data_IF_897196935891
#
_entry.id   IF_897196935891
#
_cell.length_a   1.000
_cell.length_b   1.000
_cell.length_c   1.000
_cell.angle_alpha   90.00
_cell.angle_beta   90.00
_cell.angle_gamma   90.00
#
_symmetry.space_group_name_H-M   'P 1'
#
loop_
_entity.id
_entity.type
_entity.pdbx_description
1 polymer ?
#
# COMPACT_ATOMS: atom_id res chain seq x y z
N UNK A 1 4.02 -5.13 9.96
CA UNK A 1 3.94 -4.83 8.54
C UNK A 1 2.17 -4.71 7.53
N UNK A 2 1.83 -5.56 7.76
CA UNK A 2 0.46 -5.48 7.57
C UNK A 2 -0.69 -4.75 8.24
N UNK A 3 -0.76 -4.59 9.51
CA UNK A 3 -1.22 -3.55 10.18
C UNK A 3 -1.09 -2.34 9.95
N UNK A 4 0.47 -2.03 10.20
CA UNK A 4 1.22 -0.56 9.68
C UNK A 4 1.11 0.10 8.43
N UNK A 5 0.89 -1.01 7.32
CA UNK A 5 0.95 -0.81 6.06
C UNK A 5 -0.49 -0.25 5.99
N UNK A 6 -1.52 -1.48 5.94
CA UNK A 6 -2.93 -0.78 6.85
C UNK A 6 -2.98 1.06 6.83
N UNK A 7 -2.39 0.68 8.35
CA UNK A 7 -2.45 2.35 9.10
C UNK A 7 -1.57 3.57 7.87
N UNK A 8 -0.80 3.39 7.42
CA UNK A 8 -0.20 3.86 6.36
C UNK A 8 -1.29 4.31 5.26
N UNK A 9 -1.66 3.44 4.71
CA UNK A 9 -2.91 3.68 3.35
C UNK A 9 -4.11 4.60 3.94
N UNK A 10 -4.50 4.56 5.45
CA UNK A 10 -5.46 5.29 5.69
C UNK A 10 -4.72 6.81 5.83
N UNK A 11 -3.86 6.76 6.35
CA UNK A 11 -3.14 8.11 6.12
C UNK A 11 -3.28 9.16 5.15
N UNK A 12 -2.61 7.89 4.06
CA UNK A 12 -2.33 8.77 2.67
C UNK A 12 -3.88 8.69 2.43
N UNK A 13 -4.61 8.05 2.73
CA UNK A 13 -6.48 8.59 2.38
C UNK A 13 -6.66 9.69 2.83
N UNK A 14 -6.02 10.31 3.99
CA UNK A 14 -6.65 11.46 4.87
C UNK A 14 -6.26 12.18 4.37
N UNK A 15 -4.57 12.14 3.78
CA UNK A 15 -4.25 13.03 3.01
C UNK A 15 -4.28 13.39 1.80
N UNK A 16 -4.76 12.58 1.15
CA UNK A 16 -5.50 12.95 -0.36
C UNK A 16 -6.43 13.67 -0.78
N UNK A 17 -7.44 13.01 0.46
CA UNK A 17 -9.32 13.72 0.77
C UNK A 17 -9.19 14.83 1.54
N UNK A 18 -8.44 15.74 2.44
CA UNK A 18 -8.02 16.61 3.16
C UNK A 18 -9.29 17.89 3.12
N UNK A 19 -8.90 18.24 1.72
CA UNK A 19 -9.95 19.38 1.73
C UNK A 19 -11.11 18.75 0.89
N UNK A 20 -11.89 17.44 0.77
CA UNK A 20 -13.24 16.82 0.25
C UNK A 20 -14.10 16.67 1.59
N UNK A 21 -15.55 17.11 1.07
CA UNK A 21 -16.49 16.60 1.82
C UNK A 21 -16.31 15.67 2.80
N UNK A 22 -15.98 14.34 1.95
CA UNK A 22 -15.59 13.07 2.87
C UNK A 22 -13.76 13.51 2.98
N UNK A 23 -13.68 13.02 4.22
CA UNK A 23 -12.03 13.25 4.67
C UNK A 23 -11.03 12.18 4.82
N UNK A 24 -11.61 10.91 4.49
CA UNK A 24 -11.28 9.65 4.77
C UNK A 24 -10.96 9.51 6.14
N UNK A 25 -11.90 9.65 7.41
CA UNK A 25 -12.29 9.39 8.20
C UNK A 25 -12.85 8.44 8.43
N UNK A 26 -11.81 7.23 9.28
CA UNK A 26 -12.46 5.72 9.57
C UNK A 26 -13.50 6.31 10.76
N UNK A 27 -14.20 5.64 10.95
CA UNK A 27 -15.05 5.58 12.49
C UNK A 27 -14.74 4.90 13.58
N UNK A 28 -13.17 3.96 13.13
CA UNK A 28 -12.48 3.60 14.25
C UNK A 28 -11.18 2.86 13.84
N UNK A 29 -10.02 3.74 14.83
CA UNK A 29 -8.50 3.65 14.45
C UNK A 29 -8.48 1.84 14.36
N UNK A 30 -9.00 1.23 14.67
CA UNK A 30 -8.64 -0.06 14.90
C UNK A 30 -9.18 -1.53 14.05
N UNK A 31 -10.64 -0.75 13.18
CA UNK A 31 -10.61 -2.04 11.84
C UNK A 31 -10.11 -1.50 10.68
N UNK A 32 -8.81 -1.73 10.22
CA UNK A 32 -8.22 -1.36 9.08
C UNK A 32 -8.03 -3.17 8.24
N UNK A 33 -9.18 -4.03 8.92
CA UNK A 33 -9.13 -5.08 8.37
C UNK A 33 -11.20 -5.35 8.72
N UNK A 34 -11.64 -5.54 7.10
CA UNK A 34 -13.09 -5.96 7.75
C UNK A 34 -14.12 -4.51 7.24
N UNK A 35 -15.54 -4.71 7.12
CA UNK A 35 -15.93 -3.74 6.27
C UNK A 35 -16.24 -2.45 6.51
N UNK A 36 -14.68 -1.74 6.21
CA UNK A 36 -14.76 -0.61 6.92
C UNK A 36 -15.64 0.68 6.28
N UNK A 37 -16.39 0.13 5.26
CA UNK A 37 -17.88 1.13 4.87
C UNK A 37 -19.01 0.10 4.43
N UNK A 38 -19.84 0.32 4.86
CA UNK A 38 -21.14 -0.58 4.16
C UNK A 38 -22.08 -0.05 3.23
N UNK A 39 -21.70 0.95 2.41
CA UNK A 39 -22.04 1.64 1.40
C UNK A 39 -21.10 1.51 0.18
N UNK A 40 -21.64 0.76 -0.94
CA UNK A 40 -20.49 0.86 -2.08
C UNK A 40 -20.41 2.10 -2.72
N UNK A 41 -19.41 2.93 -2.30
CA UNK A 41 -18.72 4.07 -3.12
C UNK A 41 -17.75 4.17 -3.71
N UNK A 42 -17.64 5.19 -4.20
CA UNK A 42 -16.46 5.58 -5.26
C UNK A 42 -15.17 6.03 -3.84
N UNK A 43 -15.45 6.21 -2.92
CA UNK A 43 -14.94 6.78 -1.77
C UNK A 43 -14.53 5.13 -1.24
N UNK A 44 -15.12 4.32 -1.41
CA UNK A 44 -15.45 2.90 -0.35
C UNK A 44 -14.20 2.06 -1.15
N UNK A 45 -14.28 2.22 -2.78
CA UNK A 45 -13.38 1.71 -3.60
C UNK A 45 -11.76 2.42 -3.19
N UNK A 46 -11.80 3.13 -3.13
CA UNK A 46 -10.33 3.81 -2.94
C UNK A 46 -9.91 3.39 -1.78
N UNK A 47 -10.95 3.88 -0.98
CA UNK A 47 -10.39 3.49 0.52
C UNK A 47 -9.66 1.35 0.83
N UNK A 48 -10.61 0.91 0.23
CA UNK A 48 -10.19 -0.54 -0.44
C UNK A 48 -8.63 -0.52 -0.98
N UNK A 49 -8.64 -0.01 -1.85
CA UNK A 49 -7.25 -0.10 -2.86
C UNK A 49 -5.92 0.52 -2.25
N UNK A 50 -6.19 1.93 -1.34
CA UNK A 50 -5.25 2.53 -0.98
C UNK A 50 -4.60 1.43 0.30
N UNK A 51 -5.79 0.94 1.18
CA UNK A 51 -5.37 0.24 2.22
C UNK A 51 -4.45 -0.87 1.82
N UNK A 52 -4.88 -1.54 0.46
CA UNK A 52 -4.25 -2.56 0.04
C UNK A 52 -2.46 -2.36 -0.65
N UNK A 53 -2.77 -1.24 -1.28
CA UNK A 53 -1.57 -0.63 -1.81
C UNK A 53 -0.39 -0.44 0.10
N UNK A 54 -1.17 0.06 0.74
CA UNK A 54 -0.01 0.77 1.94
C UNK A 54 0.34 -0.82 2.50
N UNK A 55 -0.12 -1.68 2.57
CA UNK A 55 0.05 -2.97 2.97
C UNK A 55 1.24 -3.78 2.12
N UNK A 56 0.76 -3.59 0.50
CA UNK A 56 1.87 -4.10 -0.15
C UNK A 56 3.15 -3.47 -0.05
N UNK A 57 3.02 -1.91 -0.22
CA UNK A 57 4.19 -1.43 -0.16
C UNK A 57 5.02 -1.58 1.44
N UNK A 58 4.31 -1.84 2.71
CA UNK A 58 4.86 -1.95 4.00
C UNK A 58 5.75 -2.94 3.90
N UNK A 59 5.39 -4.38 3.24
CA UNK A 59 5.72 -5.69 2.99
C UNK A 59 6.63 -5.44 2.24
N UNK A 60 6.95 -4.89 0.78
CA UNK A 60 7.68 -5.14 -0.31
C UNK A 60 9.11 -4.19 0.23
N UNK A 61 9.19 -3.00 1.07
CA UNK A 61 10.00 -2.44 1.84
C UNK A 61 11.20 -3.56 2.73
N UNK A 62 9.93 -4.08 3.75
CA UNK A 62 10.22 -4.77 4.74
C UNK A 62 11.26 -5.89 4.07
N UNK A 63 11.02 -6.84 3.08
CA UNK A 63 11.77 -7.10 2.30
C UNK A 63 12.65 -7.51 1.70
N UNK A 64 12.76 -6.34 0.91
CA UNK A 64 14.16 -5.37 0.47
C UNK A 64 14.90 -4.87 2.07
N UNK A 65 14.15 -4.86 2.79
CA UNK A 65 15.27 -4.17 4.13
C UNK A 65 16.39 -5.67 4.89
N UNK A 66 15.37 -6.93 4.35
CA UNK A 66 15.62 -8.19 4.79
C UNK A 66 15.04 -8.25 6.20
N UNK A 67 14.59 -7.52 6.90
CA UNK A 67 13.66 -8.01 8.12
C UNK A 67 12.82 -9.09 8.02
N UNK A 68 12.15 -10.06 6.58
CA UNK A 68 11.58 -10.68 6.69
C UNK A 68 12.30 -12.05 5.79
N UNK A 69 12.12 -13.04 6.61
CA UNK A 69 13.36 -14.31 6.03
C UNK A 69 12.74 -15.19 4.72
N UNK A 70 11.46 -14.98 5.05
CA UNK A 70 11.11 -15.54 3.81
C UNK A 70 10.72 -14.94 2.27
N UNK A 71 11.14 -13.44 1.86
CA UNK A 71 11.05 -12.65 0.52
C UNK A 71 12.63 -12.27 0.70
N UNK A 72 13.10 -11.25 -0.92
CA UNK A 72 13.84 -10.26 -0.59
C UNK A 72 13.60 -9.59 -2.02
N UNK A 73 14.73 -8.83 -2.40
CA UNK A 73 14.78 -8.12 -3.74
C UNK A 73 14.51 -8.77 -4.91
N UNK A 74 14.03 -8.36 -5.89
CA UNK A 74 13.70 -9.78 -6.99
C UNK A 74 14.37 -10.08 -7.78
N UNK A 75 14.86 -11.39 -8.51
CA UNK A 75 15.70 -12.29 -8.99
C UNK A 75 15.44 -12.28 -10.29
N UNK A 76 14.45 -11.18 -10.61
CA UNK A 76 14.44 -11.19 -12.22
C UNK A 76 15.44 -11.31 -13.06
N UNK A 77 15.43 -11.67 -14.49
CA UNK A 77 16.63 -11.60 -15.21
C UNK A 77 16.14 -10.03 -16.24
N UNK A 78 17.50 -9.43 -16.29
CA UNK A 78 17.37 -8.08 -16.98
C UNK A 78 16.48 -8.54 -18.23
N UNK A 79 15.82 -7.52 -19.16
CA UNK A 79 14.83 -8.05 -20.10
C UNK A 79 16.21 -7.63 -20.66
N UNK A 80 15.69 -8.13 -22.34
CA UNK A 80 16.42 -8.21 -23.43
C UNK A 80 16.57 -6.93 -24.37
N UNK A 81 15.74 -5.99 -23.88
CA UNK A 81 15.24 -4.60 -24.14
C UNK A 81 15.76 -3.77 -23.74
N UNK A 82 16.23 -3.56 -22.62
CA UNK A 82 17.05 -2.81 -22.10
C UNK A 82 18.38 -2.30 -22.28
N UNK A 83 18.82 -1.16 -22.82
CA UNK A 83 20.22 -0.68 -23.55
C UNK A 83 21.22 -1.05 -22.56
N UNK A 84 22.87 -1.74 -23.26
CA UNK A 84 23.07 -2.25 -22.86
C UNK A 84 24.30 -1.46 -21.57
N UNK A 85 24.17 -0.07 -21.93
CA UNK A 85 24.45 0.72 -21.22
C UNK A 85 23.89 1.24 -20.00
N UNK A 86 23.06 0.22 -19.63
CA UNK A 86 22.65 0.56 -18.23
C UNK A 86 22.11 -0.68 -17.61
N UNK A 87 23.08 -0.99 -16.35
CA UNK A 87 23.48 -2.28 -15.25
C UNK A 87 22.49 -2.20 -14.40
N UNK A 88 22.07 -3.30 -14.04
CA UNK A 88 20.87 -3.16 -12.84
C UNK A 88 22.15 -3.63 -11.40
N UNK A 89 21.98 -2.98 -10.54
CA UNK A 89 22.82 -3.47 -9.09
C UNK A 89 21.54 -2.94 -8.09
#
# INVERSE_FOLDING_TARGET
YIGDGAKTGIKECQYQFRQRRWNCSTVDNTSVFGRVMHIGSRETAFTYAISAAGVVNAISRACREGELSTCGCSRAVRPRELPRDWLWG
#
